data_IF_047300738526
#
_entry.id   IF_047300738526
#
_cell.length_a   1.000
_cell.length_b   1.000
_cell.length_c   1.000
_cell.angle_alpha   90.00
_cell.angle_beta   90.00
_cell.angle_gamma   90.00
#
_symmetry.space_group_name_H-M   'P 1'
#
loop_
_entity.id
_entity.type
_entity.pdbx_description
1 polymer ?
#
# COMPACT_ATOMS: atom_id res chain seq x y z
N UNK A 1 -12.16 10.00 11.51
CA UNK A 1 -11.53 9.01 11.54
C UNK A 1 -12.80 7.88 10.88
N UNK A 2 -11.94 7.11 10.16
CA UNK A 2 -12.53 5.86 9.54
C UNK A 2 -12.93 4.63 10.65
N UNK A 3 -13.62 4.13 10.56
CA UNK A 3 -13.34 2.90 11.53
C UNK A 3 -11.89 1.98 11.00
N UNK A 4 -12.21 1.15 12.12
CA UNK A 4 -10.74 -0.02 11.99
C UNK A 4 -11.39 -1.04 11.05
N UNK A 5 -10.70 -1.66 10.02
CA UNK A 5 -11.18 -2.69 9.43
C UNK A 5 -11.78 -3.73 10.20
N UNK A 6 -12.88 -4.36 9.74
CA UNK A 6 -13.62 -5.80 10.34
C UNK A 6 -12.13 -6.66 9.92
N UNK A 7 -12.63 -8.30 11.25
CA UNK A 7 -11.68 -9.30 10.73
C UNK A 7 -11.80 -9.53 9.29
N UNK A 8 -12.74 -9.77 8.73
CA UNK A 8 -13.45 -9.90 7.38
C UNK A 8 -12.76 -9.38 5.99
N UNK A 9 -12.07 -8.72 6.38
CA UNK A 9 -11.28 -7.45 5.59
C UNK A 9 -9.99 -7.63 6.16
N UNK A 10 -9.40 -8.63 6.85
CA UNK A 10 -7.91 -8.92 6.93
C UNK A 10 -7.47 -9.67 5.99
N UNK A 11 -6.07 -9.20 5.56
CA UNK A 11 -5.13 -10.16 4.44
C UNK A 11 -5.71 -9.06 2.78
N UNK A 12 -6.42 -8.65 2.85
CA UNK A 12 -7.33 -8.29 1.92
C UNK A 12 -6.26 -7.25 0.86
N UNK A 13 -5.15 -6.50 1.81
CA UNK A 13 -4.24 -5.81 1.26
C UNK A 13 -3.13 -6.26 1.45
N UNK A 14 -2.66 -7.14 1.53
CA UNK A 14 -1.26 -8.29 1.70
C UNK A 14 -0.87 -8.55 0.29
N UNK A 15 -1.30 -7.92 -0.93
CA UNK A 15 -0.75 -7.98 -2.05
C UNK A 15 -0.87 -7.11 -3.28
N UNK A 16 0.07 -6.35 -3.35
CA UNK A 16 -0.06 -4.46 -4.11
C UNK A 16 -0.72 -5.02 -5.52
N UNK A 17 -1.82 -4.01 -6.27
CA UNK A 17 -2.45 -4.39 -7.47
C UNK A 17 -1.08 -4.75 -8.64
N UNK A 18 -1.45 -5.22 -9.53
CA UNK A 18 -0.21 -5.40 -10.46
C UNK A 18 0.02 -3.88 -11.56
N UNK A 19 1.14 -3.48 -11.37
CA UNK A 19 1.72 -2.18 -12.23
C UNK A 19 1.64 -2.60 -13.72
N UNK A 20 1.16 -1.08 -14.22
CA UNK A 20 1.14 -1.10 -15.96
C UNK A 20 2.96 -1.59 -15.94
N UNK A 21 2.77 -2.47 -17.67
CA UNK A 21 3.83 -2.66 -18.17
C UNK A 21 4.59 -1.22 -18.50
N UNK A 22 5.81 -0.92 -17.90
CA UNK A 22 6.54 -0.16 -18.12
C UNK A 22 7.15 0.25 -19.13
N UNK A 23 7.30 -0.97 -20.08
CA UNK A 23 7.17 -0.58 -21.68
C UNK A 23 6.21 0.38 -22.44
N UNK A 24 4.55 0.23 -22.14
CA UNK A 24 3.55 1.00 -22.58
C UNK A 24 3.51 2.47 -21.75
N UNK A 25 4.28 2.95 -20.95
CA UNK A 25 4.48 4.17 -20.81
C UNK A 25 5.42 5.35 -21.23
N UNK A 26 4.84 6.25 -20.88
CA UNK A 26 5.60 7.40 -21.73
C UNK A 26 6.14 8.14 -20.91
N UNK A 27 7.72 7.55 -20.76
CA UNK A 27 9.35 7.55 -19.89
C UNK A 27 9.09 9.39 -20.32
N UNK A 28 9.06 9.92 -21.23
CA UNK A 28 9.95 11.23 -21.84
C UNK A 28 8.42 12.18 -21.20
N UNK A 29 7.34 11.65 -20.64
CA UNK A 29 6.50 12.65 -19.64
C UNK A 29 7.38 12.91 -18.30
N UNK A 30 7.38 13.68 -17.86
CA UNK A 30 7.74 14.23 -16.83
C UNK A 30 6.33 13.99 -15.20
N UNK A 31 5.05 14.62 -16.33
CA UNK A 31 3.83 13.57 -14.91
C UNK A 31 3.70 12.54 -14.94
N UNK A 32 4.21 11.55 -15.63
CA UNK A 32 4.05 10.06 -15.90
C UNK A 32 5.16 9.44 -14.76
N UNK A 33 6.70 10.28 -15.46
CA UNK A 33 7.99 9.96 -14.17
C UNK A 33 7.14 10.33 -12.54
N UNK A 34 6.69 11.23 -12.55
CA UNK A 34 6.35 11.41 -11.29
C UNK A 34 5.60 11.21 -10.29
N UNK A 35 4.50 10.16 -11.08
CA UNK A 35 3.20 9.47 -10.75
C UNK A 35 3.91 8.41 -10.51
N UNK A 36 5.06 7.10 -11.13
CA UNK A 36 5.40 6.13 -10.81
C UNK A 36 6.32 6.60 -9.69
N UNK A 37 7.40 7.88 -9.53
CA UNK A 37 7.86 7.86 -8.22
C UNK A 37 6.88 7.87 -6.80
N UNK A 38 5.47 8.87 -6.95
CA UNK A 38 4.74 8.99 -6.32
C UNK A 38 4.62 7.33 -5.73
N UNK A 39 4.14 6.58 -6.82
CA UNK A 39 3.57 5.06 -6.47
C UNK A 39 4.52 4.35 -5.66
N UNK A 40 6.24 4.54 -6.04
CA UNK A 40 7.16 3.57 -5.43
C UNK A 40 7.43 4.21 -4.21
N UNK A 41 6.76 5.30 -3.25
CA UNK A 41 7.16 5.71 -2.08
C UNK A 41 5.96 4.82 -1.31
N UNK A 42 4.54 4.93 -2.05
CA UNK A 42 3.97 3.97 -1.60
C UNK A 42 3.95 2.77 -1.08
N UNK A 43 4.72 2.08 -2.47
CA UNK A 43 4.80 0.74 -2.09
C UNK A 43 5.84 0.24 -1.16
N UNK A 44 6.84 1.22 -0.97
CA UNK A 44 7.94 1.29 -0.12
C UNK A 44 6.74 1.16 1.40
N UNK A 45 6.15 2.30 1.68
CA UNK A 45 5.31 2.33 2.91
C UNK A 45 4.39 1.42 3.15
N UNK A 46 3.58 0.76 1.91
CA UNK A 46 3.05 -0.10 2.27
C UNK A 46 3.73 -1.54 2.68
N UNK A 47 5.02 -2.28 2.12
CA UNK A 47 6.08 -2.92 2.69
C UNK A 47 6.33 -2.66 3.87
N UNK A 48 6.52 -1.25 4.74
CA UNK A 48 6.75 -0.89 5.93
C UNK A 48 5.41 -1.64 6.82
N UNK A 49 3.85 -1.44 6.31
CA UNK A 49 3.04 -1.42 7.16
C UNK A 49 2.97 -3.12 6.96
N UNK A 50 3.08 -3.64 6.16
CA UNK A 50 3.01 -5.79 5.65
C UNK A 50 3.26 -6.27 7.29
N UNK A 51 4.45 -5.47 7.22
CA UNK A 51 4.96 -6.04 9.05
C UNK A 51 4.75 -5.94 9.73
N UNK A 52 3.78 -4.68 10.28
CA UNK A 52 3.34 -3.98 11.77
C UNK A 52 2.36 -5.09 12.06
N UNK A 53 2.53 -5.40 13.43
CA UNK A 53 3.24 -4.29 14.32
C UNK A 53 4.85 -5.17 14.36
N UNK A 54 4.91 -6.53 14.43
CA UNK A 54 6.29 -7.46 14.31
C UNK A 54 7.42 -6.81 13.97
N UNK A 55 6.86 -5.83 12.94
CA UNK A 55 8.03 -5.67 11.69
C UNK A 55 9.69 -5.30 12.62
N UNK A 56 10.24 -3.85 12.04
CA UNK A 56 11.28 -3.20 12.84
C UNK A 56 11.40 -3.23 14.08
N UNK A 57 10.40 -3.61 14.40
CA UNK A 57 10.67 -3.41 16.53
C UNK A 57 10.49 -4.78 17.11
N UNK A 58 11.37 -5.01 18.44
CA UNK A 58 11.01 -6.63 18.58
C UNK A 58 10.39 -7.14 19.31
N UNK A 59 9.31 -7.95 19.41
CA UNK A 59 8.42 -8.55 20.17
C UNK A 59 7.91 -7.77 21.70
N UNK A 60 8.82 -7.92 22.40
CA UNK A 60 9.31 -7.16 23.41
C UNK A 60 8.94 -6.17 23.75
N UNK A 61 8.59 -5.28 22.92
CA UNK A 61 8.06 -3.72 22.76
C UNK A 61 6.46 -3.71 22.15
N UNK A 62 5.87 -4.84 22.16
CA UNK A 62 4.63 -4.54 21.90
C UNK A 62 3.46 -5.03 22.72
N UNK A 63 3.10 -4.08 23.26
CA UNK A 63 2.36 -4.51 24.71
C UNK A 63 1.11 -5.42 24.52
N UNK A 64 0.63 -6.28 25.23
CA UNK A 64 -0.27 -7.61 24.89
C UNK A 64 -1.48 -6.88 24.75
N UNK A 65 -1.90 -6.14 24.90
CA UNK A 65 -3.22 -5.25 24.82
C UNK A 65 -3.38 -4.22 23.27
N UNK A 66 -2.08 -4.62 22.81
CA UNK A 66 -2.18 -4.21 21.56
C UNK A 66 -2.27 -5.24 20.53
N UNK A 67 -1.66 -6.88 20.85
CA UNK A 67 -1.53 -7.92 20.05
C UNK A 67 -3.09 -7.98 18.75
N UNK A 68 -3.92 -8.21 19.82
CA UNK A 68 -5.38 -8.10 19.20
C UNK A 68 -5.55 -6.82 17.93
N UNK A 69 -5.65 -5.62 18.50
CA UNK A 69 -5.60 -4.49 17.46
C UNK A 69 -4.61 -4.49 16.54
N UNK A 70 -3.24 -4.94 16.73
CA UNK A 70 -2.42 -4.98 15.82
C UNK A 70 -2.69 -5.27 14.35
N UNK A 71 -3.07 -6.55 14.40
CA UNK A 71 -3.80 -6.79 12.90
C UNK A 71 -4.89 -5.82 12.31
N UNK A 72 -5.56 -4.90 12.91
CA UNK A 72 -6.76 -4.16 12.88
C UNK A 72 -5.54 -2.71 12.31
N UNK A 73 -4.64 -2.50 12.90
CA UNK A 73 -4.26 -1.39 12.72
C UNK A 73 -3.17 -1.90 11.75
N UNK A 74 -2.39 -2.89 11.30
CA UNK A 74 -1.76 -3.21 9.97
C UNK A 74 -2.89 -2.92 8.85
N UNK A 75 -4.21 -3.27 8.67
CA UNK A 75 -4.81 -3.56 7.50
C UNK A 75 -5.32 -2.05 7.45
N UNK A 76 -5.76 -1.60 8.59
CA UNK A 76 -6.29 0.63 8.17
C UNK A 76 -5.05 0.87 8.09
N UNK A 77 -3.90 0.49 8.20
CA UNK A 77 -2.39 1.39 7.29
C UNK A 77 -2.30 0.97 6.08
N UNK A 78 -2.68 -0.84 5.62
CA UNK A 78 -2.13 -1.09 4.31
C UNK A 78 -3.17 -1.19 3.13
N UNK A 79 -4.48 -0.60 3.88
CA UNK A 79 -5.84 -0.16 3.11
C UNK A 79 -5.27 1.33 2.10
N UNK A 80 -5.25 2.31 2.67
CA UNK A 80 -4.72 3.91 2.31
C UNK A 80 -3.34 3.82 1.31
N UNK A 81 -3.01 3.19 1.57
CA UNK A 81 -0.99 3.05 0.58
C UNK A 81 -1.77 2.32 -0.20
N UNK A 82 -2.51 0.87 -0.37
CA UNK A 82 -2.95 -0.05 -1.38
C UNK A 82 -3.99 0.81 -2.46
N UNK A 83 -4.78 1.25 -2.01
CA UNK A 83 -5.73 2.36 -2.63
C UNK A 83 -5.46 3.23 -3.39
N UNK A 84 -4.11 4.01 -2.82
CA UNK A 84 -3.75 4.82 -3.46
C UNK A 84 -2.68 4.59 -4.41
N UNK A 85 -1.78 2.88 -4.29
CA UNK A 85 -1.49 2.90 -5.53
C UNK A 85 -2.18 2.17 -6.84
N UNK A 86 -3.08 1.40 -5.90
CA UNK A 86 -4.42 1.30 -7.13
C UNK A 86 -4.45 2.52 -8.21
N UNK A 87 -5.16 3.33 -7.59
CA UNK A 87 -5.41 4.36 -8.06
C UNK A 87 -4.49 5.04 -9.23
N UNK A 88 -3.16 5.54 -8.96
CA UNK A 88 -2.11 5.69 -9.54
C UNK A 88 -1.90 4.49 -10.60
N UNK A 89 -1.89 3.48 -10.17
CA UNK A 89 -1.61 2.37 -11.39
C UNK A 89 -2.47 2.58 -12.26
N UNK A 90 -3.71 3.00 -12.14
CA UNK A 90 -5.40 2.85 -13.08
C UNK A 90 -5.12 3.95 -13.64
N UNK A 91 -4.10 5.49 -13.15
CA UNK A 91 -4.01 6.47 -14.05
C UNK A 91 -3.43 6.28 -15.00
N UNK A 92 -2.15 5.66 -14.54
CA UNK A 92 -0.77 5.48 -15.46
C UNK A 92 -1.40 4.30 -16.64
N UNK A 93 -2.55 3.70 -16.42
CA UNK A 93 -2.99 2.85 -17.30
C UNK A 93 -3.46 3.29 -18.20
N UNK A 94 -4.61 4.40 -17.62
CA UNK A 94 -5.69 5.13 -18.80
C UNK A 94 -4.58 6.39 -19.39
N UNK A 95 -3.40 6.92 -19.22
CA UNK A 95 -2.44 7.20 -19.90
C UNK A 95 -1.90 6.53 -21.04
N UNK A 96 -1.93 5.22 -20.85
CA UNK A 96 -1.14 4.65 -21.90
C UNK A 96 -2.06 4.28 -22.71
N UNK A 97 -3.52 4.26 -22.24
CA UNK A 97 -4.62 3.46 -23.15
C UNK A 97 -5.08 2.27 -23.20
N UNK A 98 -4.22 1.62 -21.96
CA UNK A 98 -4.94 0.32 -21.43
C UNK A 98 -5.62 -0.09 -20.07
#
# INVERSE_FOLDING_TARGET
MRPLPSPLEFGTWETLPEDPPEHLLDLSDEDVKDTIRCRDILKQEWSGYLHYPHGFWPDASIKPDIAGQGEAWRNWLLRPAWDSVATLNAHLRRQAGI
#
